data_IF_290153342349
#
_entry.id   IF_290153342349
#
_cell.length_a   1.000
_cell.length_b   1.000
_cell.length_c   1.000
_cell.angle_alpha   90.00
_cell.angle_beta   90.00
_cell.angle_gamma   90.00
#
_symmetry.space_group_name_H-M   'P 1'
#
loop_
_entity.id
_entity.type
_entity.pdbx_description
1 polymer ?
#
# COMPACT_ATOMS: atom_id res chain seq x y z
N UNK A 1 12.85 12.76 -4.34
CA UNK A 1 12.15 12.43 -2.94
C UNK A 1 12.03 11.03 -2.78
N UNK A 2 11.65 10.20 -1.66
CA UNK A 2 11.27 9.21 -1.48
C UNK A 2 10.31 8.68 -0.59
N UNK A 3 9.20 9.35 -0.88
CA UNK A 3 8.05 9.52 0.32
C UNK A 3 7.55 8.07 1.03
N UNK A 4 7.58 7.99 2.34
CA UNK A 4 6.98 6.97 2.68
C UNK A 4 6.22 7.16 4.00
N UNK A 5 4.56 6.31 4.03
CA UNK A 5 3.59 6.65 5.34
C UNK A 5 4.02 6.60 6.22
N UNK A 6 5.06 5.79 6.69
CA UNK A 6 5.60 5.76 7.75
C UNK A 6 6.95 4.76 8.43
N UNK A 7 7.42 4.82 9.37
CA UNK A 7 8.58 4.16 9.50
C UNK A 7 8.65 2.73 10.61
N UNK A 8 7.32 2.58 11.45
CA UNK A 8 6.84 1.73 12.36
C UNK A 8 6.93 0.36 11.55
N UNK A 9 6.76 0.31 10.84
CA UNK A 9 6.15 -0.92 9.37
C UNK A 9 7.36 -1.11 8.51
N UNK A 10 8.34 -2.68 9.19
CA UNK A 10 9.13 -2.48 8.75
C UNK A 10 9.92 -3.14 7.58
N UNK A 11 8.70 -2.82 6.36
CA UNK A 11 8.70 -2.46 5.00
C UNK A 11 9.02 -1.60 4.63
N UNK A 12 8.89 -0.84 5.16
CA UNK A 12 8.85 0.60 4.75
C UNK A 12 10.39 1.29 4.98
N UNK A 13 11.00 1.21 6.02
CA UNK A 13 12.49 1.13 5.89
C UNK A 13 13.41 -0.01 5.02
N UNK A 14 12.94 -1.24 4.84
CA UNK A 14 13.34 -2.14 4.22
C UNK A 14 13.62 -1.08 2.23
N UNK A 15 12.50 -0.72 1.91
CA UNK A 15 11.84 -0.53 0.73
C UNK A 15 13.10 1.04 1.12
N UNK A 16 12.96 1.65 1.50
CA UNK A 16 13.71 2.97 1.82
C UNK A 16 15.49 2.54 1.21
N UNK A 17 15.83 1.39 2.02
CA UNK A 17 16.94 1.02 1.76
C UNK A 17 17.36 0.57 0.34
N UNK A 18 16.39 -0.60 -0.32
CA UNK A 18 17.09 -1.21 -1.27
C UNK A 18 16.58 0.04 -2.41
N UNK A 19 15.92 1.11 -2.54
CA UNK A 19 15.46 2.47 -3.04
C UNK A 19 16.59 2.83 -3.41
N UNK A 20 17.23 3.33 -2.26
CA UNK A 20 17.90 4.46 -2.09
C UNK A 20 19.25 3.64 -2.42
N UNK A 21 19.31 2.14 -2.70
CA UNK A 21 20.46 1.68 -3.55
C UNK A 21 20.84 1.94 -4.41
N UNK A 22 19.60 1.87 -5.03
CA UNK A 22 19.35 1.24 -6.75
C UNK A 22 19.40 2.57 -7.15
N UNK A 23 18.71 3.70 -6.61
CA UNK A 23 19.54 5.12 -6.73
C UNK A 23 20.73 5.47 -6.91
N UNK A 24 21.21 5.45 -5.49
CA UNK A 24 23.12 6.15 -5.81
C UNK A 24 23.76 5.05 -6.35
N UNK A 25 23.55 3.88 -6.96
CA UNK A 25 23.99 3.30 -8.48
C UNK A 25 24.10 4.09 -9.45
N UNK A 26 22.86 5.00 -9.69
CA UNK A 26 22.49 5.78 -11.14
C UNK A 26 22.76 7.29 -10.54
N UNK A 27 23.39 7.61 -9.88
CA UNK A 27 24.09 8.85 -9.24
C UNK A 27 22.58 10.22 -8.48
N UNK A 28 21.91 9.62 -7.82
CA UNK A 28 20.87 9.65 -7.53
C UNK A 28 21.11 9.97 -5.77
N UNK A 29 20.85 11.00 -5.20
CA UNK A 29 21.12 11.31 -3.85
C UNK A 29 19.31 11.06 -3.27
N UNK A 30 18.56 9.88 -2.62
CA UNK A 30 17.52 10.36 -1.97
C UNK A 30 17.34 11.48 -0.73
N UNK A 31 16.39 11.69 -1.13
CA UNK A 31 15.61 12.59 0.07
C UNK A 31 14.39 11.86 0.66
N UNK A 32 14.43 11.65 1.40
CA UNK A 32 13.52 10.84 2.44
C UNK A 32 12.66 11.61 3.00
N UNK A 33 11.38 11.35 3.21
CA UNK A 33 9.87 11.89 3.55
C UNK A 33 9.37 11.01 4.31
N UNK A 34 8.85 11.07 5.35
CA UNK A 34 7.95 10.16 6.27
C UNK A 34 7.10 10.53 7.21
N UNK A 35 5.44 10.46 7.40
CA UNK A 35 5.01 11.25 7.61
C UNK A 35 4.83 10.48 9.43
N UNK A 36 4.49 11.15 10.18
CA UNK A 36 4.72 11.15 11.66
C UNK A 36 3.46 12.20 12.31
N UNK A 37 2.62 11.86 13.39
CA UNK A 37 1.37 12.31 14.39
C UNK A 37 2.11 13.42 14.43
N UNK A 38 1.54 14.71 13.89
CA UNK A 38 1.51 16.07 13.83
C UNK A 38 2.86 16.69 13.10
N UNK A 39 3.78 15.69 12.40
CA UNK A 39 4.38 16.29 11.13
C UNK A 39 3.75 16.82 10.09
N UNK A 40 4.66 16.97 9.05
CA UNK A 40 4.13 17.30 7.62
C UNK A 40 3.06 16.26 7.05
N UNK A 41 2.80 16.78 5.96
CA UNK A 41 0.97 16.33 5.13
C UNK A 41 2.10 15.90 3.97
N UNK A 42 1.34 14.65 3.42
CA UNK A 42 2.17 13.99 2.02
C UNK A 42 1.97 15.28 0.86
N UNK A 43 1.59 16.46 1.17
CA UNK A 43 1.32 17.41 0.59
C UNK A 43 2.31 18.46 0.82
N UNK A 44 2.62 18.92 2.02
CA UNK A 44 4.01 19.54 2.69
C UNK A 44 4.67 18.86 2.16
N UNK A 45 5.28 17.71 1.48
CA UNK A 45 6.58 16.99 1.45
C UNK A 45 6.55 17.28 0.18
N UNK A 46 5.19 17.03 -0.95
CA UNK A 46 5.64 17.33 -2.30
C UNK A 46 5.88 18.68 -2.55
N UNK A 47 5.26 19.48 -1.97
CA UNK A 47 5.92 21.54 -1.97
C UNK A 47 7.31 21.46 -1.40
N UNK A 48 7.74 21.15 -0.68
CA UNK A 48 9.21 21.11 -0.36
C UNK A 48 9.98 20.31 -1.12
N UNK A 49 9.95 19.37 -1.98
CA UNK A 49 10.56 18.24 -2.68
C UNK A 49 10.56 19.33 -4.10
N UNK A 50 9.48 20.00 -4.43
CA UNK A 50 9.75 21.25 -5.55
C UNK A 50 10.56 22.29 -5.51
N UNK A 51 10.34 22.46 -4.23
CA UNK A 51 10.98 23.99 -4.16
C UNK A 51 12.97 23.22 -3.96
N UNK A 52 13.00 22.55 -3.29
CA UNK A 52 14.68 20.96 -3.87
C UNK A 52 14.75 21.12 -4.92
N UNK A 53 13.99 21.29 -5.99
CA UNK A 53 14.07 21.14 -7.74
C UNK A 53 14.75 19.53 -7.57
N UNK A 54 13.73 18.64 -7.14
CA UNK A 54 13.80 17.25 -7.02
C UNK A 54 13.47 16.48 -8.51
N UNK A 55 14.79 15.54 -9.43
CA UNK A 55 14.95 14.87 -10.42
C UNK A 55 13.31 13.82 -10.30
N UNK A 56 12.78 13.66 -9.60
CA UNK A 56 11.44 12.54 -9.30
C UNK A 56 11.32 12.16 -7.94
N UNK A 57 10.05 11.60 -7.96
CA UNK A 57 9.43 10.96 -6.62
C UNK A 57 8.95 9.87 -6.49
N UNK A 58 9.21 9.22 -6.03
CA UNK A 58 8.70 7.63 -5.61
C UNK A 58 7.97 8.17 -4.33
N UNK A 59 6.76 7.42 -4.49
CA UNK A 59 5.59 7.25 -3.57
C UNK A 59 5.49 5.78 -2.54
N UNK A 60 6.08 5.40 -1.68
CA UNK A 60 6.15 3.87 -1.36
C UNK A 60 4.77 3.47 -0.13
N UNK A 61 3.59 3.31 -0.94
CA UNK A 61 2.39 3.98 -0.28
C UNK A 61 2.23 5.13 0.23
N UNK A 62 0.50 5.42 1.11
CA UNK A 62 0.60 6.80 1.01
C UNK A 62 -1.10 7.49 0.40
N UNK A 63 -1.19 8.27 0.47
CA UNK A 63 -2.48 8.78 0.13
C UNK A 63 -3.13 8.54 -1.44
N UNK A 64 -2.39 8.14 -2.32
CA UNK A 64 -2.43 7.12 -3.67
C UNK A 64 -3.34 5.97 -3.66
N UNK A 65 -3.44 5.04 -2.32
CA UNK A 65 -4.05 4.13 -1.85
C UNK A 65 -5.29 4.33 -1.09
N UNK A 66 -5.56 5.25 -0.71
CA UNK A 66 -6.58 5.86 0.27
C UNK A 66 -7.80 6.22 -0.84
N UNK A 67 -9.06 5.96 -1.35
CA UNK A 67 -9.92 6.72 -1.72
C UNK A 67 -10.59 7.96 -1.34
N UNK A 68 -10.47 8.27 -0.32
CA UNK A 68 -10.49 9.67 0.22
C UNK A 68 -9.99 10.26 0.79
N UNK A 69 -8.89 10.12 0.31
CA UNK A 69 -8.05 11.34 0.58
C UNK A 69 -7.51 12.03 -0.72
N UNK A 70 -7.12 12.94 -0.09
CA UNK A 70 -6.22 14.42 -1.18
C UNK A 70 -5.21 13.96 -2.37
N UNK A 71 -5.51 14.49 -3.84
CA UNK A 71 -4.52 13.59 -4.70
C UNK A 71 -4.04 14.92 -5.60
N UNK A 72 -4.53 15.79 -5.31
CA UNK A 72 -4.02 17.02 -5.93
C UNK A 72 -2.51 16.81 -6.12
N UNK A 73 -1.63 16.50 -5.24
CA UNK A 73 -0.56 17.08 -5.22
C UNK A 73 0.49 15.92 -6.06
N UNK A 74 -0.38 15.07 -6.16
CA UNK A 74 0.25 14.17 -7.35
C UNK A 74 -0.02 14.63 -9.10
N UNK A 75 -1.51 15.16 -9.16
CA UNK A 75 -2.05 15.75 -10.58
C UNK A 75 -0.69 17.07 -10.80
N UNK A 76 -0.28 17.74 -9.48
CA UNK A 76 0.55 19.03 -9.46
C UNK A 76 1.77 18.73 -9.56
N UNK A 77 2.66 17.45 -9.39
CA UNK A 77 3.58 16.86 -9.88
C UNK A 77 3.73 16.82 -11.74
N UNK A 78 2.82 15.78 -11.57
CA UNK A 78 2.75 15.64 -13.15
C UNK A 78 2.92 16.93 -13.73
N UNK A 79 1.70 18.10 -13.65
CA UNK A 79 1.80 19.23 -14.65
C UNK A 79 3.32 19.85 -14.51
N UNK A 80 3.65 20.03 -13.09
CA UNK A 80 5.13 20.37 -13.42
C UNK A 80 6.44 19.48 -13.94
N UNK A 81 6.15 18.65 -14.69
CA UNK A 81 6.79 17.58 -15.86
C UNK A 81 7.88 16.77 -15.07
N UNK A 82 7.27 16.87 -13.14
CA UNK A 82 8.13 15.94 -12.66
C UNK A 82 8.03 14.23 -12.68
N UNK A 83 8.80 13.12 -12.90
CA UNK A 83 8.64 11.94 -12.84
C UNK A 83 8.29 11.59 -11.69
N UNK A 84 6.95 10.46 -11.37
CA UNK A 84 6.40 10.00 -10.29
C UNK A 84 6.22 8.58 -10.80
N UNK A 85 6.65 7.83 -9.43
CA UNK A 85 6.37 6.20 -9.38
C UNK A 85 5.73 6.02 -8.35
N UNK A 86 4.69 5.15 -8.46
CA UNK A 86 3.85 4.59 -7.33
C UNK A 86 4.33 3.62 -6.76
N UNK A 87 4.27 3.09 -5.89
CA UNK A 87 4.74 1.61 -5.14
C UNK A 87 4.05 0.85 -4.20
N UNK A 88 3.98 -0.13 -4.09
CA UNK A 88 3.04 -0.89 -3.37
C UNK A 88 1.73 -0.88 -3.33
N UNK A 89 0.93 0.08 -3.98
CA UNK A 89 -0.10 0.04 -4.41
C UNK A 89 -0.61 0.09 -5.90
N UNK A 90 -1.46 -0.23 -6.87
CA UNK A 90 -2.31 -0.33 -7.45
C UNK A 90 -3.13 0.82 -7.78
N UNK A 91 -3.22 1.59 -8.14
CA UNK A 91 -4.27 2.77 -8.70
C UNK A 91 -4.77 3.29 -9.87
N UNK A 92 -5.88 3.09 -10.59
CA UNK A 92 -5.71 3.27 -12.31
C UNK A 92 -6.07 4.72 -12.36
N UNK A 93 -6.63 5.81 -11.45
CA UNK A 93 -6.94 6.83 -11.32
C UNK A 93 -6.23 7.62 -12.04
N UNK A 94 -4.90 7.79 -11.09
CA UNK A 94 -3.89 8.73 -11.18
C UNK A 94 -3.41 8.35 -12.75
N UNK A 95 -3.17 7.77 -13.43
CA UNK A 95 -2.27 7.15 -14.44
C UNK A 95 -1.11 7.60 -14.70
N UNK A 96 -0.16 7.08 -13.21
CA UNK A 96 0.89 7.33 -13.09
C UNK A 96 1.46 6.18 -12.98
N UNK A 97 3.07 5.74 -13.66
CA UNK A 97 3.55 4.19 -13.09
C UNK A 97 3.14 3.76 -11.88
N UNK A 98 3.43 2.55 -11.99
CA UNK A 98 3.31 1.94 -10.59
C UNK A 98 3.72 0.67 -10.75
N UNK A 99 4.55 -0.10 -9.37
CA UNK A 99 4.54 -1.16 -9.28
C UNK A 99 4.14 -1.87 -7.78
N UNK A 100 3.25 -2.47 -8.25
CA UNK A 100 2.89 -3.52 -6.84
C UNK A 100 2.84 -4.79 -7.14
N UNK A 101 2.38 -5.40 -5.69
CA UNK A 101 2.16 -6.93 -5.96
C UNK A 101 0.74 -6.86 -7.09
N UNK A 102 0.48 -8.35 -7.46
CA UNK A 102 -0.89 -8.75 -8.03
C UNK A 102 -1.86 -8.95 -6.30
N UNK A 103 -2.42 -8.61 -6.11
CA UNK A 103 -3.20 -9.10 -4.81
C UNK A 103 -4.13 -9.64 -4.96
N UNK A 104 -4.59 -10.20 -6.25
CA UNK A 104 -5.63 -11.22 -6.41
C UNK A 104 -5.04 -12.55 -6.46
N UNK A 105 -4.41 -12.64 -7.04
CA UNK A 105 -2.84 -13.80 -7.14
C UNK A 105 -2.59 -14.17 -5.59
N UNK A 106 -1.93 -13.10 -5.15
CA UNK A 106 -1.43 -12.91 -3.98
C UNK A 106 -2.45 -13.76 -2.73
N UNK A 107 -4.02 -13.54 -2.48
CA UNK A 107 -4.94 -13.92 -2.10
C UNK A 107 -5.05 -15.53 -2.76
N UNK A 108 -4.83 -15.55 -4.25
CA UNK A 108 -5.70 -17.03 -4.43
C UNK A 108 -4.34 -18.18 -4.16
N UNK A 109 -3.26 -17.74 -3.65
CA UNK A 109 -1.99 -18.51 -3.48
C UNK A 109 -2.15 -18.61 -2.46
N UNK A 110 -2.50 -17.94 -1.18
CA UNK A 110 -2.67 -18.18 -0.19
C UNK A 110 -3.82 -18.74 0.54
N UNK A 111 -5.53 -18.39 -0.21
CA UNK A 111 -6.50 -19.44 0.39
C UNK A 111 -6.25 -20.66 -0.53
N UNK A 112 -5.74 -21.02 -1.90
CA UNK A 112 -5.13 -22.49 -1.70
C UNK A 112 -4.52 -22.99 -1.19
N UNK A 113 -3.54 -22.65 -0.70
CA UNK A 113 -2.31 -23.21 0.14
C UNK A 113 -3.13 -23.82 1.32
N UNK A 114 -3.77 -22.51 1.97
CA UNK A 114 -4.62 -22.90 3.18
C UNK A 114 -5.68 -24.49 3.21
N UNK A 115 -6.84 -24.09 1.72
CA UNK A 115 -7.62 -24.90 1.23
C UNK A 115 -6.84 -26.74 0.98
N UNK A 116 -5.69 -26.40 0.32
CA UNK A 116 -4.85 -27.74 -0.18
C UNK A 116 -4.51 -28.55 1.06
N UNK A 117 -4.82 -27.69 2.09
CA UNK A 117 -3.95 -28.43 3.49
C UNK A 117 -5.67 -28.65 4.05
N UNK A 118 -6.35 -28.81 3.85
CA UNK A 118 -7.75 -28.66 4.75
C UNK A 118 -8.26 -28.37 5.22
N UNK A 119 -7.70 -26.82 5.59
CA UNK A 119 -8.81 -25.93 6.09
C UNK A 119 -10.40 -25.57 5.77
N UNK A 120 -11.23 -25.92 6.63
CA UNK A 120 -12.32 -25.46 5.79
C UNK A 120 -12.95 -23.44 6.17
N UNK A 121 -12.43 -23.30 7.60
CA UNK A 121 -12.69 -22.16 7.66
C UNK A 121 -11.46 -21.11 7.55
N UNK A 122 -11.27 -20.50 6.84
CA UNK A 122 -10.04 -19.35 6.27
C UNK A 122 -10.54 -18.27 6.99
N UNK A 123 -10.19 -17.77 7.76
CA UNK A 123 -9.95 -15.91 8.35
C UNK A 123 -9.72 -15.11 7.07
N UNK A 124 -10.08 -13.55 7.16
CA UNK A 124 -9.43 -12.77 6.34
C UNK A 124 -9.46 -11.65 7.80
N UNK A 125 -7.92 -11.17 7.61
CA UNK A 125 -7.84 -9.49 8.31
C UNK A 125 -6.95 -8.75 6.87
N UNK A 126 -8.27 -8.00 6.58
CA UNK A 126 -7.56 -7.12 5.80
C UNK A 126 -7.15 -5.16 6.47
N UNK A 127 -6.75 -4.67 6.12
CA UNK A 127 -6.46 -3.31 5.82
C UNK A 127 -7.66 -2.36 6.07
N UNK A 128 -8.17 -1.02 5.98
CA UNK A 128 -9.22 -0.62 6.02
C UNK A 128 -9.70 -0.56 5.08
N UNK A 129 -11.05 0.03 4.86
CA UNK A 129 -12.07 -0.38 4.04
C UNK A 129 -11.74 0.67 2.76
N UNK A 130 -11.25 1.90 3.01
CA UNK A 130 -11.20 2.82 1.78
C UNK A 130 -9.35 2.65 1.26
N UNK A 131 -8.64 1.60 1.43
CA UNK A 131 -7.66 1.27 1.15
C UNK A 131 -7.48 0.38 -0.73
N UNK A 132 -7.59 0.97 -1.35
CA UNK A 132 -7.38 0.25 -2.66
C UNK A 132 -6.88 -1.47 -2.47
N UNK A 133 -5.60 -1.64 -2.17
CA UNK A 133 -5.29 -3.23 -2.05
C UNK A 133 -6.19 -3.82 -1.26
N UNK A 134 -6.54 -3.56 -0.02
CA UNK A 134 -7.52 -3.82 0.63
C UNK A 134 -8.62 -4.64 0.10
N UNK A 135 -8.85 -3.50 -0.43
CA UNK A 135 -10.80 -4.06 -1.20
C UNK A 135 -10.00 -4.83 -2.45
N UNK A 136 -8.75 -4.81 -2.78
CA UNK A 136 -8.86 -5.85 -4.25
C UNK A 136 -8.89 -7.48 -3.18
N UNK A 137 -7.92 -7.12 -2.28
CA UNK A 137 -7.51 -8.65 -1.43
C UNK A 137 -9.16 -9.33 -1.05
N UNK A 138 -10.26 -8.22 -0.32
CA UNK A 138 -11.35 -9.00 0.25
C UNK A 138 -12.29 -9.34 -0.82
N UNK A 139 -12.28 -8.57 -2.32
CA UNK A 139 -12.82 -9.41 -3.22
C UNK A 139 -12.44 -10.71 -3.94
N UNK A 140 -11.00 -10.05 -3.68
CA UNK A 140 -10.46 -12.01 -3.86
C UNK A 140 -10.42 -13.19 -3.33
N UNK A 141 -10.76 -12.58 -1.75
CA UNK A 141 -11.03 -13.79 -1.27
C UNK A 141 -12.51 -14.46 -1.42
N UNK A 142 -14.01 -13.58 -1.34
CA UNK A 142 -14.46 -14.15 -1.00
C UNK A 142 -14.74 -14.41 -2.50
N UNK A 143 -13.90 -14.34 -4.27
CA UNK A 143 -14.57 -15.35 -5.23
C UNK A 143 -13.49 -16.24 -5.00
N UNK A 144 -12.43 -16.53 -3.85
CA UNK A 144 -11.79 -18.25 -3.69
C UNK A 144 -12.47 -18.73 -2.55
N UNK A 145 -13.52 -18.20 -2.14
CA UNK A 145 -14.72 -18.70 -1.39
C UNK A 145 -15.62 -19.70 -2.09
N UNK A 146 -16.16 -18.52 -3.02
CA UNK A 146 -17.01 -19.21 -3.94
C UNK A 146 -16.54 -20.69 -5.28
N UNK A 147 -15.10 -20.39 -5.58
CA UNK A 147 -14.27 -21.31 -6.07
C UNK A 147 -13.98 -22.84 -5.74
N UNK A 148 -14.29 -22.56 -4.27
CA UNK A 148 -13.94 -23.98 -3.69
C UNK A 148 -15.63 -24.38 -3.05
N UNK A 149 -16.34 -24.25 -3.79
CA UNK A 149 -17.60 -23.89 -3.12
C UNK A 149 -18.63 -23.57 -1.69
N UNK A 150 -17.96 -22.88 -1.03
CA UNK A 150 -17.65 -22.55 0.06
C UNK A 150 -18.79 -20.86 0.14
N UNK A 151 -19.91 -20.87 0.99
CA UNK A 151 -20.39 -19.43 1.21
C UNK A 151 -19.35 -18.34 2.21
N UNK A 152 -19.31 -17.09 1.57
CA UNK A 152 -18.75 -16.13 2.49
C UNK A 152 -19.38 -15.92 3.67
N UNK A 153 -18.24 -16.29 4.70
CA UNK A 153 -18.58 -16.04 6.18
C UNK A 153 -18.35 -14.56 6.75
N UNK A 154 -18.92 -13.65 6.92
CA UNK A 154 -18.33 -11.92 7.54
C UNK A 154 -17.86 -11.90 8.42
N UNK A 155 -18.30 -12.90 9.32
CA UNK A 155 -17.30 -13.52 10.74
C UNK A 155 -16.27 -13.51 10.61
N UNK A 156 -15.87 -13.70 9.49
CA UNK A 156 -14.77 -14.32 9.17
C UNK A 156 -13.57 -13.24 8.74
N UNK A 157 -14.13 -12.19 8.35
CA UNK A 157 -13.54 -11.05 7.84
C UNK A 157 -13.60 -9.66 8.94
N UNK A 158 -11.99 -9.32 8.99
CA UNK A 158 -12.09 -8.37 9.60
C UNK A 158 -11.06 -7.19 9.23
N UNK A 159 -11.36 -5.85 9.11
CA UNK A 159 -10.88 -4.76 9.04
C UNK A 159 -9.86 -4.41 9.82
N UNK A 160 -8.48 -3.73 10.20
CA UNK A 160 -7.64 -3.59 10.95
C UNK A 160 -7.03 -2.31 10.65
N UNK A 161 -6.30 -1.53 11.54
CA UNK A 161 -5.40 -0.36 10.90
C UNK A 161 -4.02 -1.15 10.55
N UNK A 162 -2.90 -0.77 9.58
CA UNK A 162 -1.58 -1.52 9.38
C UNK A 162 -0.55 -1.15 10.95
N UNK A 163 -0.58 -1.75 12.11
CA UNK A 163 -0.18 -1.87 13.19
C UNK A 163 -0.30 -3.11 13.67
N UNK A 164 0.58 -3.57 14.85
CA UNK A 164 0.72 -4.42 15.19
C UNK A 164 -0.90 -4.95 16.46
N UNK A 165 -1.31 -3.63 17.01
CA UNK A 165 -2.48 -3.91 17.98
C UNK A 165 -3.34 -4.00 17.24
N UNK A 166 -3.60 -3.29 15.76
CA UNK A 166 -4.65 -3.61 14.82
C UNK A 166 -4.91 -5.22 14.39
N UNK A 167 -3.94 -5.40 14.51
CA UNK A 167 -3.63 -7.01 13.43
C UNK A 167 -3.93 -8.22 15.11
N UNK A 168 -3.46 -8.07 15.94
CA UNK A 168 -3.68 -7.95 17.32
C UNK A 168 -5.40 -8.32 17.63
N UNK A 169 -5.84 -7.27 17.81
CA UNK A 169 -7.23 -7.07 18.10
C UNK A 169 -7.96 -7.43 16.93
N UNK A 170 -7.71 -7.73 15.68
CA UNK A 170 -8.87 -8.18 14.86
C UNK A 170 -8.59 -9.69 14.57
N UNK A 171 -7.61 -10.51 15.01
CA UNK A 171 -7.06 -12.03 14.95
C UNK A 171 -7.55 -12.56 16.72
N UNK A 172 -8.14 -11.81 17.42
CA UNK A 172 -8.72 -11.88 18.50
C UNK A 172 -10.09 -12.14 18.52
N UNK A 173 -10.75 -11.70 17.95
CA UNK A 173 -12.24 -11.48 17.30
C UNK A 173 -12.50 -12.43 15.91
N UNK A 174 -11.73 -13.28 15.46
CA UNK A 174 -11.95 -14.46 14.18
C UNK A 174 -11.78 -15.84 15.28
#
# INVERSE_FOLDING_TARGET
GLVLPELQNPIFPAVAEVVGGALAQRGFTPVLCTRTAGGLSESDYVTMLLDQHVSGVVFAGGHFAEADAPHEHYHLLRERGIPVVLFNAAVEHLELPQVSTDDTVAVEQAYGHLASLGHERIGLVVGPEDHAPSRRKLAAYREQCGRHGREVDEQLIEHAMFALEGGQAAATRL
#
